data_IF_164128374789
#
_entry.id   IF_164128374789
#
_cell.length_a   1.000
_cell.length_b   1.000
_cell.length_c   1.000
_cell.angle_alpha   90.00
_cell.angle_beta   90.00
_cell.angle_gamma   90.00
#
_symmetry.space_group_name_H-M   'P 1'
#
loop_
_entity.id
_entity.type
_entity.pdbx_description
1 polymer ?
#
# COMPACT_ATOMS: atom_id res chain seq x y z
N UNK A 1 24.97 -8.50 -4.83
CA UNK A 1 25.17 -9.32 -5.89
C UNK A 1 23.26 -9.89 -6.43
N UNK A 2 22.73 -10.10 -7.27
CA UNK A 2 21.44 -10.51 -7.22
C UNK A 2 21.15 -11.73 -6.97
N UNK A 3 20.22 -12.13 -6.07
CA UNK A 3 20.45 -13.43 -4.95
C UNK A 3 19.59 -14.66 -6.56
N UNK A 4 20.38 -15.56 -6.37
CA UNK A 4 19.93 -16.79 -7.03
C UNK A 4 19.14 -17.63 -6.55
N UNK A 5 17.75 -17.54 -7.05
CA UNK A 5 17.17 -18.54 -6.73
C UNK A 5 16.83 -20.35 -6.77
N UNK A 6 17.37 -21.05 -5.76
CA UNK A 6 17.98 -21.97 -6.00
C UNK A 6 16.99 -23.51 -6.66
N UNK A 7 15.61 -22.81 -6.24
CA UNK A 7 14.50 -23.84 -6.20
C UNK A 7 14.00 -23.58 -8.17
N UNK A 8 14.08 -22.27 -8.65
CA UNK A 8 13.62 -21.83 -9.62
C UNK A 8 14.70 -21.46 -10.62
N UNK A 9 16.10 -21.77 -10.65
CA UNK A 9 17.25 -21.92 -11.27
C UNK A 9 16.77 -20.43 -11.86
N UNK A 10 16.68 -19.05 -11.34
CA UNK A 10 16.52 -17.67 -12.06
C UNK A 10 17.38 -16.66 -10.80
N UNK A 11 17.52 -15.76 -11.29
CA UNK A 11 17.92 -14.45 -10.71
C UNK A 11 16.71 -13.76 -10.17
N UNK A 12 16.79 -13.46 -8.65
CA UNK A 12 16.15 -12.53 -8.24
C UNK A 12 16.31 -11.21 -7.88
N UNK A 13 15.65 -10.05 -8.36
CA UNK A 13 15.98 -9.00 -7.96
C UNK A 13 15.76 -8.46 -6.49
N UNK A 14 16.08 -8.75 -5.37
CA UNK A 14 16.42 -8.60 -3.89
C UNK A 14 17.74 -8.96 -3.58
N UNK A 15 18.69 -8.40 -2.74
CA UNK A 15 19.90 -8.29 -2.16
C UNK A 15 19.35 -8.32 -0.90
N UNK A 16 20.13 -8.72 0.10
CA UNK A 16 20.75 -8.72 1.55
C UNK A 16 21.62 -8.43 1.93
N UNK A 17 22.31 -7.14 2.59
CA UNK A 17 23.30 -6.75 3.29
C UNK A 17 23.66 -6.89 4.60
N UNK A 18 24.04 -8.36 5.20
CA UNK A 18 24.09 -8.41 6.54
C UNK A 18 25.08 -7.01 6.95
N UNK A 19 25.90 -6.80 6.59
CA UNK A 19 27.18 -5.35 6.67
C UNK A 19 26.52 -4.88 5.43
N UNK A 20 26.34 -3.13 5.95
CA UNK A 20 26.14 -2.68 4.67
C UNK A 20 27.29 -0.79 5.35
N UNK A 21 28.08 -0.67 4.12
CA UNK A 21 28.79 0.66 3.89
C UNK A 21 28.19 1.28 3.57
N UNK A 22 27.34 2.65 3.90
CA UNK A 22 26.35 3.81 3.67
C UNK A 22 27.37 4.38 2.64
N UNK A 23 28.95 4.16 2.63
CA UNK A 23 29.20 5.52 1.42
C UNK A 23 29.51 4.48 0.31
N UNK A 24 28.73 3.55 -0.07
CA UNK A 24 28.77 2.91 -1.54
C UNK A 24 26.87 3.50 -1.97
N UNK A 25 26.48 3.66 -0.93
CA UNK A 25 24.94 4.67 -0.89
C UNK A 25 24.54 5.48 -2.40
N UNK A 26 23.97 5.69 -3.05
CA UNK A 26 22.64 4.36 -3.33
C UNK A 26 23.48 3.40 -4.51
N UNK A 27 22.65 2.80 -5.15
CA UNK A 27 23.10 1.49 -5.82
C UNK A 27 22.64 1.95 -7.11
N UNK A 28 23.04 2.16 -8.30
CA UNK A 28 22.26 2.42 -9.57
C UNK A 28 20.67 1.16 -9.69
N UNK A 29 19.87 1.59 -10.29
CA UNK A 29 18.58 0.71 -10.62
C UNK A 29 18.04 0.20 -9.83
N UNK A 30 18.06 0.46 -8.26
CA UNK A 30 17.86 -0.34 -7.21
C UNK A 30 17.33 0.91 -6.08
N UNK A 31 16.03 0.21 -5.23
CA UNK A 31 15.77 1.12 -4.08
C UNK A 31 16.73 0.76 -3.23
N UNK A 32 17.15 1.18 -1.59
CA UNK A 32 17.72 0.45 -0.47
C UNK A 32 16.66 0.96 0.39
N UNK A 33 16.51 -0.25 1.17
CA UNK A 33 16.11 -0.37 2.83
C UNK A 33 16.74 -0.55 4.02
N UNK A 34 17.27 0.51 4.46
CA UNK A 34 18.70 0.14 5.24
C UNK A 34 18.51 0.64 6.79
N UNK A 35 18.31 -0.85 7.53
CA UNK A 35 18.30 -0.22 8.54
C UNK A 35 19.73 0.00 9.94
N UNK A 36 19.54 0.70 10.54
CA UNK A 36 21.02 1.72 10.74
C UNK A 36 20.62 1.11 12.34
N UNK A 37 21.43 0.07 13.40
CA UNK A 37 21.07 -0.52 14.34
C UNK A 37 21.68 -0.08 15.21
N UNK A 38 23.16 0.50 15.23
CA UNK A 38 23.90 0.57 16.35
C UNK A 38 24.82 2.02 15.25
N UNK A 39 25.04 3.38 16.34
CA UNK A 39 26.11 4.94 16.24
C UNK A 39 25.03 5.72 15.58
N UNK A 40 25.41 6.62 15.21
CA UNK A 40 25.19 7.83 14.86
C UNK A 40 25.92 8.38 13.34
N UNK A 41 25.45 9.29 12.61
CA UNK A 41 26.03 9.88 11.72
C UNK A 41 25.63 10.88 10.90
N UNK A 42 26.47 11.94 10.17
CA UNK A 42 26.07 13.24 9.55
C UNK A 42 26.06 13.18 8.61
N UNK A 43 25.37 14.09 7.29
CA UNK A 43 25.35 14.05 6.05
C UNK A 43 24.76 14.47 5.46
N UNK A 44 24.95 14.60 4.03
CA UNK A 44 23.57 15.32 3.01
C UNK A 44 23.48 14.42 2.10
N UNK A 45 21.99 14.37 2.40
CA UNK A 45 20.97 13.61 1.46
C UNK A 45 19.94 14.98 0.27
N UNK A 46 20.70 14.40 -1.15
CA UNK A 46 19.87 15.33 -1.83
C UNK A 46 20.05 16.83 -1.42
N UNK A 47 21.57 17.17 -1.24
CA UNK A 47 21.60 18.46 -0.58
C UNK A 47 20.98 19.01 0.78
N UNK A 48 19.60 17.83 1.36
CA UNK A 48 18.99 18.30 2.62
C UNK A 48 20.37 17.63 3.59
N UNK A 49 20.54 18.68 4.70
CA UNK A 49 21.49 17.70 5.73
C UNK A 49 20.45 16.72 6.53
N UNK A 50 21.25 15.88 6.70
CA UNK A 50 20.63 14.65 7.71
C UNK A 50 21.39 14.41 8.78
N UNK A 51 20.82 13.88 10.16
CA UNK A 51 21.54 13.62 11.62
C UNK A 51 20.55 12.76 12.06
N UNK A 52 21.48 11.13 12.24
CA UNK A 52 20.27 10.24 12.16
C UNK A 52 21.17 9.72 13.37
N UNK A 53 20.17 8.95 14.63
CA UNK A 53 21.51 7.89 15.43
C UNK A 53 20.31 6.96 15.62
N UNK A 54 21.00 5.36 15.72
CA UNK A 54 20.11 4.53 15.64
C UNK A 54 19.03 4.24 16.96
N UNK A 55 17.96 3.44 16.95
CA UNK A 55 17.85 2.60 15.62
C UNK A 55 16.96 3.81 14.65
N UNK A 56 17.43 3.77 13.16
CA UNK A 56 16.88 4.80 12.42
C UNK A 56 16.37 3.71 10.90
N UNK A 57 15.84 4.11 9.96
CA UNK A 57 15.61 3.16 8.59
C UNK A 57 16.05 4.59 7.85
N UNK A 58 16.92 4.31 6.45
CA UNK A 58 16.91 4.88 5.51
C UNK A 58 16.52 4.65 4.08
N UNK A 59 15.35 5.04 3.53
CA UNK A 59 14.74 4.68 2.49
C UNK A 59 15.76 5.49 1.14
N UNK A 60 16.67 5.24 0.52
CA UNK A 60 17.39 5.72 -0.43
C UNK A 60 17.16 4.72 -1.51
N UNK A 61 17.03 5.91 -2.78
CA UNK A 61 16.56 5.98 -4.00
C UNK A 61 17.36 5.60 -4.77
N UNK A 62 17.06 5.13 -6.35
CA UNK A 62 18.15 5.24 -7.08
C UNK A 62 18.65 6.28 -7.68
N UNK A 63 18.28 7.33 -7.19
CA UNK A 63 18.50 8.61 -7.98
C UNK A 63 18.93 9.80 -7.16
N UNK A 64 18.70 9.51 -5.86
CA UNK A 64 19.57 9.96 -4.77
C UNK A 64 21.12 10.70 -4.20
N UNK A 65 21.11 11.05 -3.26
CA UNK A 65 22.95 11.73 -3.25
C UNK A 65 23.27 11.51 -2.05
N UNK A 66 24.06 10.37 -1.32
CA UNK A 66 24.45 10.43 -0.06
C UNK A 66 25.42 10.77 0.03
N UNK A 67 25.71 11.86 0.70
CA UNK A 67 27.41 12.13 1.39
C UNK A 67 27.22 12.25 2.48
N UNK A 68 28.07 10.94 3.39
CA UNK A 68 28.41 11.49 4.87
C UNK A 68 29.40 11.91 5.16
N UNK A 69 29.34 12.96 6.01
CA UNK A 69 30.47 13.84 6.73
C UNK A 69 31.50 13.44 7.71
N UNK A 70 30.15 12.67 9.05
CA UNK A 70 30.49 12.50 10.27
C UNK A 70 30.04 11.19 10.68
N UNK A 71 30.75 9.97 11.20
CA UNK A 71 30.09 8.28 10.93
C UNK A 71 30.81 8.05 12.85
N UNK A 72 30.16 7.51 13.41
CA UNK A 72 30.38 7.02 14.73
C UNK A 72 29.86 5.45 15.20
N UNK A 73 30.71 4.25 14.56
CA UNK A 73 30.43 2.96 15.09
C UNK A 73 28.86 3.21 14.78
N UNK A 74 29.04 3.05 13.33
CA UNK A 74 27.74 2.75 12.72
C UNK A 74 27.62 1.21 11.97
N UNK A 75 26.49 0.49 12.54
CA UNK A 75 26.40 -0.62 12.06
C UNK A 75 24.99 -0.39 11.27
N UNK A 76 25.31 -0.94 10.22
CA UNK A 76 23.88 -1.23 9.37
C UNK A 76 23.25 -2.29 8.56
N UNK A 77 22.39 -2.70 8.17
CA UNK A 77 21.96 -3.80 7.05
C UNK A 77 20.90 -3.17 5.97
N UNK A 78 21.35 -4.13 5.17
CA UNK A 78 20.30 -3.09 4.15
C UNK A 78 19.27 -4.25 3.21
N UNK A 79 18.50 -4.35 2.74
CA UNK A 79 18.11 -4.40 1.24
C UNK A 79 17.50 -3.61 -0.09
N UNK A 80 18.33 -4.36 -0.97
CA UNK A 80 18.69 -3.23 -2.36
C UNK A 80 17.70 -4.43 -3.25
N UNK A 81 16.87 -3.69 -4.10
CA UNK A 81 15.43 -3.91 -4.59
C UNK A 81 15.03 -3.61 -5.90
N UNK A 82 14.50 -4.35 -6.88
CA UNK A 82 13.91 -3.41 -7.89
C UNK A 82 12.80 -3.22 -8.07
N UNK A 83 11.80 -1.98 -8.45
CA UNK A 83 10.52 -1.09 -8.13
C UNK A 83 9.57 -2.34 -8.54
N UNK A 84 10.13 -3.23 -9.77
CA UNK A 84 9.43 -4.35 -10.49
C UNK A 84 9.04 -5.59 -8.92
N UNK A 85 10.11 -5.67 -8.30
CA UNK A 85 9.81 -6.74 -7.25
C UNK A 85 8.57 -6.49 -6.34
N UNK A 86 7.98 -5.66 -6.32
CA UNK A 86 6.84 -5.19 -5.91
C UNK A 86 6.02 -5.08 -6.17
N UNK A 87 6.00 -4.76 -7.75
CA UNK A 87 4.98 -4.61 -8.71
C UNK A 87 4.24 -5.97 -9.59
N UNK A 88 5.09 -6.83 -8.77
CA UNK A 88 4.54 -8.31 -9.55
C UNK A 88 3.23 -8.51 -9.16
N UNK A 89 1.84 -7.66 -9.33
CA UNK A 89 0.80 -8.07 -9.69
C UNK A 89 0.13 -8.27 -11.23
N UNK A 90 -0.23 -9.69 -11.47
CA UNK A 90 -0.21 -9.75 -13.30
C UNK A 90 -0.87 -8.75 -13.98
N UNK A 91 -0.07 -7.98 -14.95
CA UNK A 91 -0.90 -7.04 -15.05
C UNK A 91 -2.13 -7.71 -16.37
N UNK A 92 -2.98 -7.26 -16.36
CA UNK A 92 -4.12 -6.80 -17.50
C UNK A 92 -5.09 -6.24 -17.59
N UNK A 93 -5.72 -6.16 -16.83
CA UNK A 93 -7.41 -5.49 -16.40
C UNK A 93 -7.42 -4.70 -15.09
N UNK A 94 -6.55 -4.12 -14.18
CA UNK A 94 -6.49 -3.80 -13.23
C UNK A 94 -6.18 -2.47 -13.10
N UNK A 95 -5.46 -2.21 -14.00
CA UNK A 95 -4.96 -0.29 -14.07
C UNK A 95 -6.39 0.38 -13.89
N UNK A 96 -7.25 0.19 -14.78
CA UNK A 96 -8.28 1.47 -14.66
C UNK A 96 -9.06 1.28 -13.43
N UNK A 97 -9.24 -0.15 -12.70
CA UNK A 97 -9.92 -0.23 -11.12
C UNK A 97 -8.55 0.51 -10.08
N UNK A 98 -7.48 0.35 -10.47
CA UNK A 98 -6.63 0.53 -9.30
C UNK A 98 -6.12 1.98 -9.04
N UNK A 99 -6.97 2.79 -10.01
CA UNK A 99 -7.30 4.52 -10.24
C UNK A 99 -8.14 4.34 -8.48
N UNK A 100 -9.09 3.97 -8.27
CA UNK A 100 -10.24 3.76 -7.71
C UNK A 100 -10.10 2.48 -6.16
N UNK A 101 -9.33 1.92 -6.48
CA UNK A 101 -9.13 1.26 -5.19
C UNK A 101 -7.88 2.05 -4.25
N UNK A 102 -8.31 2.07 -3.06
CA UNK A 102 -7.36 2.54 -1.69
C UNK A 102 -6.14 2.23 -2.32
N UNK A 103 -5.03 2.96 -1.83
CA UNK A 103 -3.69 2.63 -2.90
C UNK A 103 -3.47 1.56 -2.36
N UNK A 104 -2.85 -0.04 -3.37
CA UNK A 104 -2.42 -0.37 -2.81
C UNK A 104 -0.59 -0.28 -1.97
N UNK A 105 -0.67 -0.19 -0.77
CA UNK A 105 0.48 0.66 -0.01
C UNK A 105 1.86 -0.29 -0.80
N UNK A 106 2.42 0.06 -1.58
CA UNK A 106 3.97 -0.49 -1.52
C UNK A 106 4.53 -0.13 -1.14
N UNK A 107 4.84 0.74 -0.45
CA UNK A 107 5.93 1.64 -0.07
C UNK A 107 6.62 2.71 -0.90
N UNK A 108 6.45 2.56 -1.99
CA UNK A 108 7.38 3.25 -2.91
C UNK A 108 7.30 4.73 -2.82
N UNK A 109 6.37 5.39 -1.92
CA UNK A 109 6.12 6.93 -1.62
C UNK A 109 7.32 7.13 -0.94
N UNK A 110 7.85 6.23 -0.01
CA UNK A 110 9.26 6.41 0.95
C UNK A 110 10.42 6.94 0.04
N UNK A 111 10.68 6.43 -1.06
CA UNK A 111 11.61 7.06 -2.11
C UNK A 111 11.17 7.71 -2.96
N UNK A 112 9.94 8.07 -2.90
CA UNK A 112 10.12 9.60 -3.48
C UNK A 112 10.74 10.79 -2.64
N UNK A 113 10.96 11.86 -3.17
CA UNK A 113 11.66 13.19 -2.82
C UNK A 113 10.75 14.49 -2.62
N UNK A 114 9.97 14.68 -1.76
CA UNK A 114 9.05 15.67 -1.51
C UNK A 114 9.25 16.24 0.21
N UNK A 115 8.18 17.15 0.01
CA UNK A 115 8.32 17.88 1.42
C UNK A 115 8.29 17.26 2.62
N UNK A 116 7.35 16.17 2.06
CA UNK A 116 6.99 15.21 3.45
C UNK A 116 8.16 14.25 3.27
N UNK A 117 8.82 13.79 2.28
CA UNK A 117 10.20 12.78 2.26
C UNK A 117 10.93 12.55 2.47
N UNK A 118 11.79 13.38 3.26
CA UNK A 118 13.21 13.08 3.52
C UNK A 118 14.05 12.11 3.37
N UNK A 119 13.68 10.69 2.88
CA UNK A 119 14.48 9.42 2.94
C UNK A 119 14.77 8.77 4.59
N UNK A 120 14.69 9.74 5.53
CA UNK A 120 14.56 8.98 6.95
C UNK A 120 13.41 9.09 7.72
N UNK A 121 12.51 8.17 7.64
CA UNK A 121 11.05 7.74 7.93
C UNK A 121 11.26 7.75 9.52
N UNK A 122 10.23 8.35 10.31
CA UNK A 122 10.14 8.42 11.85
C UNK A 122 9.97 7.12 11.86
N UNK A 123 10.52 6.58 13.05
CA UNK A 123 10.28 5.05 14.29
C UNK A 123 9.73 5.60 15.86
N UNK A 124 7.94 5.07 15.81
CA UNK A 124 8.17 4.82 17.17
C UNK A 124 9.25 3.70 18.16
N UNK A 125 8.92 3.85 18.98
CA UNK A 125 9.49 3.31 20.16
C UNK A 125 8.50 2.00 20.06
N UNK A 126 7.41 1.90 20.28
CA UNK A 126 6.11 0.43 20.11
C UNK A 126 6.35 0.15 18.60
N UNK A 127 6.70 0.57 17.38
CA UNK A 127 6.93 0.07 16.09
C UNK A 127 8.15 -0.79 16.32
N UNK A 128 9.11 -0.23 16.95
CA UNK A 128 10.25 -0.82 16.62
C UNK A 128 10.73 -1.87 16.96
N UNK A 129 10.58 -2.91 17.79
CA UNK A 129 10.35 -4.33 18.01
C UNK A 129 10.06 -5.08 17.16
N UNK A 130 8.86 -4.64 16.30
CA UNK A 130 8.13 -5.48 15.34
C UNK A 130 9.09 -5.24 13.96
N UNK A 131 9.41 -3.68 13.56
CA UNK A 131 10.08 -4.35 12.23
C UNK A 131 12.08 -4.08 12.43
N UNK A 132 12.01 -4.60 13.17
CA UNK A 132 13.25 -5.30 13.65
C UNK A 132 13.28 -6.86 13.52
N UNK A 133 12.19 -7.14 13.85
CA UNK A 133 11.99 -8.92 13.68
C UNK A 133 11.17 -9.26 12.61
N UNK A 134 10.65 -8.11 11.39
CA UNK A 134 9.86 -8.46 10.16
C UNK A 134 11.37 -7.89 9.37
N UNK A 135 12.52 -7.49 9.74
CA UNK A 135 14.04 -7.25 9.17
C UNK A 135 15.11 -8.37 9.28
N UNK A 136 14.74 -8.76 10.59
CA UNK A 136 15.76 -10.05 10.67
C UNK A 136 15.26 -10.96 9.81
N UNK A 137 13.67 -11.66 9.81
CA UNK A 137 13.03 -12.68 9.45
C UNK A 137 13.23 -12.63 7.96
N UNK A 138 13.04 -11.15 7.29
CA UNK A 138 13.78 -11.17 5.59
C UNK A 138 14.49 -11.45 5.64
N UNK A 139 15.51 -11.05 6.24
CA UNK A 139 17.30 -11.21 5.39
C UNK A 139 17.48 -12.60 6.05
N UNK A 140 17.12 -13.24 6.99
CA UNK A 140 17.11 -15.00 7.17
C UNK A 140 16.46 -15.70 6.54
N UNK A 141 15.64 -15.56 5.50
CA UNK A 141 14.77 -16.00 4.41
C UNK A 141 15.89 -15.69 3.26
N UNK A 142 15.73 -14.14 3.01
CA UNK A 142 17.00 -14.15 1.29
C UNK A 142 18.01 -15.16 1.89
N UNK A 143 18.69 -15.09 2.69
CA UNK A 143 19.72 -16.28 2.77
C UNK A 143 19.50 -17.16 2.69
N UNK A 144 18.61 -18.20 3.25
CA UNK A 144 18.27 -19.14 3.64
C UNK A 144 17.22 -20.05 2.70
N UNK A 145 16.54 -19.02 1.97
CA UNK A 145 15.75 -19.70 0.86
C UNK A 145 15.08 -21.18 1.25
N UNK A 146 14.21 -21.23 2.20
CA UNK A 146 13.99 -21.90 3.24
C UNK A 146 13.37 -23.68 2.28
N UNK A 147 12.13 -22.75 1.46
CA UNK A 147 11.33 -23.19 0.62
C UNK A 147 11.29 -22.89 -0.86
N UNK A 148 10.78 -23.51 -1.78
CA UNK A 148 9.96 -22.93 -2.64
C UNK A 148 8.94 -21.94 -3.01
N UNK A 149 8.97 -21.17 -1.77
CA UNK A 149 7.94 -19.87 -1.71
C UNK A 149 8.64 -18.40 -0.78
N UNK A 150 9.68 -19.04 -0.76
CA UNK A 150 10.71 -17.82 0.31
C UNK A 150 10.68 -16.65 -0.32
N UNK A 151 10.35 -16.67 -1.79
CA UNK A 151 9.67 -15.30 -2.53
C UNK A 151 8.75 -14.73 -2.11
N UNK A 152 7.49 -15.63 -2.10
CA UNK A 152 6.51 -14.96 -1.58
C UNK A 152 6.59 -14.35 0.21
N UNK A 153 7.51 -14.83 0.80
CA UNK A 153 7.45 -14.37 2.17
C UNK A 153 7.88 -13.20 1.88
N UNK A 154 9.42 -13.22 1.37
CA UNK A 154 9.96 -11.74 1.31
C UNK A 154 9.40 -10.82 1.09
N UNK A 155 8.56 -10.85 -0.23
CA UNK A 155 7.91 -10.25 -0.54
C UNK A 155 6.74 -9.28 0.45
N UNK A 156 6.14 -10.49 1.29
CA UNK A 156 5.42 -10.00 2.42
C UNK A 156 6.06 -9.68 3.42
N UNK A 157 6.72 -9.84 3.93
CA UNK A 157 7.88 -9.22 4.95
C UNK A 157 8.26 -7.75 4.46
N UNK A 158 8.45 -7.73 3.18
CA UNK A 158 8.88 -6.36 2.41
C UNK A 158 7.75 -5.08 2.42
N UNK A 159 6.65 -5.77 2.16
CA UNK A 159 4.95 -5.11 1.90
C UNK A 159 5.16 -4.57 3.45
N UNK A 160 5.06 -5.41 4.30
CA UNK A 160 4.69 -5.06 5.47
C UNK A 160 5.92 -4.13 6.11
N UNK A 161 7.05 -3.95 6.28
CA UNK A 161 7.72 -3.26 6.67
C UNK A 161 7.58 -2.08 5.96
N UNK A 162 7.44 -1.69 4.95
CA UNK A 162 7.38 -0.53 4.09
C UNK A 162 5.76 -0.28 4.24
N UNK A 163 4.75 -0.86 4.44
CA UNK A 163 3.02 -0.07 4.69
C UNK A 163 3.56 0.30 5.81
N UNK A 164 4.34 -0.16 6.83
CA UNK A 164 4.07 0.07 8.20
C UNK A 164 4.73 1.67 8.45
N UNK A 165 6.05 1.85 7.61
CA UNK A 165 6.31 2.91 6.98
C UNK A 165 6.12 3.93 6.92
N UNK A 166 5.31 3.63 5.83
CA UNK A 166 4.52 4.95 5.45
C UNK A 166 3.03 4.93 6.20
N UNK A 167 2.49 3.88 7.00
CA UNK A 167 2.03 4.61 8.17
C UNK A 167 2.25 5.92 9.15
N UNK A 168 3.50 4.90 9.96
CA UNK A 168 4.10 6.18 10.44
C UNK A 168 4.79 7.26 10.36
N UNK A 169 4.74 7.42 8.86
CA UNK A 169 5.82 8.70 8.26
C UNK A 169 4.63 9.56 7.31
N UNK A 170 3.32 8.91 7.52
CA UNK A 170 2.11 9.78 6.83
C UNK A 170 1.97 11.20 7.95
N UNK A 171 2.42 12.33 6.93
CA UNK A 171 2.14 13.51 7.08
C UNK A 171 0.99 13.73 7.90
N UNK A 172 0.31 14.50 8.92
CA UNK A 172 -0.95 14.53 9.66
C UNK A 172 -1.74 15.45 8.54
N UNK A 173 -1.36 15.71 7.13
CA UNK A 173 -2.42 15.88 6.36
C UNK A 173 -2.45 14.90 5.22
N UNK A 174 -3.34 13.82 6.05
CA UNK A 174 -4.21 12.65 5.02
C UNK A 174 -5.38 14.09 4.47
N UNK A 175 -4.80 13.88 2.74
CA UNK A 175 -5.76 14.50 1.89
C UNK A 175 -7.55 14.02 2.71
N UNK A 176 -8.28 15.33 2.88
CA UNK A 176 -9.24 15.02 2.74
C UNK A 176 -9.97 14.16 2.26
N UNK A 177 -9.60 13.71 1.17
CA UNK A 177 -10.29 13.04 0.29
C UNK A 177 -10.04 11.55 0.36
N UNK A 178 -8.78 11.64 1.16
CA UNK A 178 -8.42 10.11 1.95
C UNK A 178 -8.98 9.65 3.16
N UNK A 179 -8.98 10.64 3.91
CA UNK A 179 -10.34 10.47 5.03
C UNK A 179 -11.69 10.00 4.80
N UNK A 180 -12.20 10.00 4.05
CA UNK A 180 -13.39 10.20 3.45
C UNK A 180 -13.41 8.59 3.03
N UNK A 181 -12.77 8.46 1.68
CA UNK A 181 -12.34 6.83 1.03
C UNK A 181 -12.07 6.12 2.42
N UNK A 182 -11.44 6.20 3.06
CA UNK A 182 -11.36 5.29 4.12
C UNK A 182 -12.56 5.08 5.11
N UNK A 183 -13.11 6.21 5.79
CA UNK A 183 -14.36 6.48 6.43
C UNK A 183 -15.38 5.49 5.26
N UNK A 184 -15.86 5.76 4.02
CA UNK A 184 -15.89 4.85 3.46
C UNK A 184 -16.10 3.45 3.44
N UNK A 185 -15.10 2.86 3.07
CA UNK A 185 -14.78 1.42 3.62
C UNK A 185 -14.82 1.11 4.45
N UNK A 186 -14.54 1.08 5.25
CA UNK A 186 -14.46 1.47 7.00
C UNK A 186 -16.08 0.82 7.41
N UNK A 187 -17.03 1.87 7.34
CA UNK A 187 -18.71 2.06 7.32
C UNK A 187 -19.63 1.97 6.12
N UNK A 188 -19.18 1.42 4.92
CA UNK A 188 -20.05 1.48 3.66
C UNK A 188 -21.49 0.74 4.32
N UNK A 189 -21.56 -0.16 4.81
CA UNK A 189 -22.56 -0.88 5.29
C UNK A 189 -23.47 -0.28 6.29
N UNK A 190 -23.29 0.48 6.91
CA UNK A 190 -24.46 1.25 7.62
C UNK A 190 -24.65 2.38 6.72
N UNK A 191 -25.54 3.22 7.43
CA UNK A 191 -26.54 4.72 6.94
C UNK A 191 -25.50 5.40 7.02
N UNK A 192 -24.82 6.04 5.31
CA UNK A 192 -23.77 7.20 5.48
C UNK A 192 -24.60 8.58 5.05
N UNK A 193 -24.64 9.75 5.74
CA UNK A 193 -25.27 10.78 4.47
C UNK A 193 -24.06 11.91 4.65
N UNK A 194 -24.14 12.55 3.83
CA UNK A 194 -23.31 13.70 3.27
C UNK A 194 -22.76 14.17 4.23
N UNK A 195 -23.35 14.74 5.15
CA UNK A 195 -22.67 15.15 6.21
C UNK A 195 -21.62 14.78 7.50
N UNK A 196 -21.88 13.44 7.12
CA UNK A 196 -21.09 12.35 8.22
C UNK A 196 -19.90 12.67 6.91
N UNK A 197 -19.59 12.51 5.79
CA UNK A 197 -18.64 12.69 5.35
C UNK A 197 -17.53 13.94 4.96
N UNK A 198 -18.76 14.83 5.31
CA UNK A 198 -18.07 16.78 5.12
C UNK A 198 -17.43 16.87 6.39
N UNK A 199 -18.12 16.29 7.74
CA UNK A 199 -17.04 15.97 8.94
C UNK A 199 -16.27 15.64 9.15
N UNK A 200 -16.42 14.31 8.18
CA UNK A 200 -15.03 13.89 8.09
C UNK A 200 -13.72 13.95 7.82
N UNK A 201 -14.24 15.02 6.58
CA UNK A 201 -12.99 15.72 5.20
C UNK A 201 -12.73 16.96 6.30
N UNK A 202 -13.37 17.75 7.27
CA UNK A 202 -13.33 19.05 7.69
C UNK A 202 -13.68 20.10 6.70
N UNK A 203 -14.54 19.90 5.65
CA UNK A 203 -14.85 20.71 4.64
C UNK A 203 -16.53 20.58 3.84
N UNK A 204 -16.70 21.55 3.32
CA UNK A 204 -18.33 21.86 2.92
C UNK A 204 -18.28 21.15 1.90
N UNK A 205 -19.58 20.66 1.52
CA UNK A 205 -20.55 19.75 0.65
C UNK A 205 -19.57 20.11 -0.85
N UNK A 206 -19.41 21.72 -1.02
CA UNK A 206 -18.99 21.79 -2.77
C UNK A 206 -17.68 21.18 -2.46
N UNK A 207 -16.58 21.32 -1.50
CA UNK A 207 -15.37 21.50 -1.66
C UNK A 207 -14.90 20.12 -1.85
N UNK A 208 -15.59 19.55 -0.83
CA UNK A 208 -15.51 18.43 -0.89
C UNK A 208 -15.80 17.28 -2.00
N UNK A 209 -17.00 17.93 -3.25
CA UNK A 209 -17.24 16.90 -4.02
C UNK A 209 -16.49 17.36 -5.09
N UNK A 210 -15.51 18.84 -5.11
CA UNK A 210 -15.12 19.34 -6.12
C UNK A 210 -13.73 18.05 -6.16
N UNK A 211 -13.02 17.99 -4.84
CA UNK A 211 -11.92 17.04 -4.63
C UNK A 211 -12.37 15.54 -5.27
N UNK A 212 -13.37 15.17 -4.71
CA UNK A 212 -13.56 13.76 -5.62
C UNK A 212 -14.04 13.98 -6.46
N UNK A 213 -14.69 15.08 -7.39
CA UNK A 213 -14.78 14.84 -8.80
C UNK A 213 -13.24 14.81 -9.44
N UNK A 214 -12.57 15.64 -8.97
CA UNK A 214 -11.02 15.78 -9.67
C UNK A 214 -9.93 14.53 -9.40
N UNK A 215 -10.33 13.82 -8.69
CA UNK A 215 -9.19 12.75 -8.11
C UNK A 215 -10.18 11.45 -8.39
N UNK A 216 -11.46 11.24 -8.02
CA UNK A 216 -12.45 9.89 -8.63
C UNK A 216 -13.10 9.93 -9.19
N UNK A 217 -13.07 11.10 -10.18
CA UNK A 217 -14.21 11.32 -11.19
C UNK A 217 -15.67 11.00 -10.85
N UNK A 218 -16.16 11.43 -9.85
CA UNK A 218 -17.41 11.43 -9.43
C UNK A 218 -17.71 11.90 -8.35
N UNK A 219 -18.82 12.37 -7.23
CA UNK A 219 -19.07 12.71 -5.60
C UNK A 219 -18.83 11.39 -4.60
N UNK A 220 -18.70 12.38 -3.80
CA UNK A 220 -18.24 11.46 -2.45
C UNK A 220 -19.55 10.20 -2.11
N UNK A 221 -20.52 10.99 -2.37
CA UNK A 221 -21.83 9.84 -2.57
C UNK A 221 -22.17 8.84 -3.73
N UNK A 222 -21.72 9.46 -4.89
CA UNK A 222 -21.63 8.92 -6.20
C UNK A 222 -20.13 7.54 -5.87
N UNK A 223 -19.41 7.78 -5.24
CA UNK A 223 -18.07 6.56 -4.74
C UNK A 223 -18.89 5.62 -4.02
N UNK A 224 -19.64 6.00 -2.41
CA UNK A 224 -20.04 5.06 -1.73
C UNK A 224 -21.26 4.54 -2.42
N UNK A 225 -21.51 4.63 -3.84
CA UNK A 225 -22.73 3.63 -4.30
C UNK A 225 -22.20 2.69 -5.23
N UNK A 226 -20.89 3.26 -5.91
CA UNK A 226 -20.65 2.55 -6.58
C UNK A 226 -19.46 0.94 -5.83
N UNK A 227 -19.27 2.13 -4.73
CA UNK A 227 -18.34 0.75 -3.65
C UNK A 227 -19.16 -0.25 -3.39
N UNK A 228 -20.39 0.47 -2.68
CA UNK A 228 -21.40 -0.73 -2.44
C UNK A 228 -21.87 -1.96 -3.58
N UNK A 229 -21.82 -1.10 -4.87
CA UNK A 229 -22.61 -2.15 -5.70
C UNK A 229 -21.25 -3.26 -6.23
N UNK A 230 -20.22 -2.92 -6.08
CA UNK A 230 -19.08 -3.57 -6.38
C UNK A 230 -19.07 -4.76 -5.45
N UNK A 231 -18.97 -4.29 -3.82
CA UNK A 231 -19.31 -5.44 -2.92
C UNK A 231 -20.09 -6.44 -3.04
N UNK A 232 -21.61 -5.58 -3.12
CA UNK A 232 -22.75 -6.22 -3.41
C UNK A 232 -22.70 -7.52 -4.56
N UNK A 233 -21.76 -7.04 -5.88
CA UNK A 233 -21.32 -8.11 -7.33
C UNK A 233 -20.50 -8.82 -6.27
N UNK A 234 -19.76 -9.07 -5.71
CA UNK A 234 -18.46 -9.72 -5.27
C UNK A 234 -19.45 -11.06 -4.23
N UNK A 235 -20.24 -10.65 -3.48
CA UNK A 235 -21.23 -11.14 -2.67
C UNK A 235 -22.43 -12.02 -3.67
N UNK A 236 -22.67 -11.34 -4.42
CA UNK A 236 -23.62 -12.05 -5.61
C UNK A 236 -23.11 -13.53 -6.23
N UNK A 237 -21.83 -12.76 -7.04
CA UNK A 237 -20.49 -13.70 -7.04
C UNK A 237 -20.10 -15.31 -6.24
N UNK A 238 -19.64 -15.10 -4.86
CA UNK A 238 -19.27 -15.71 -4.48
C UNK A 238 -19.90 -16.46 -3.09
N UNK A 239 -21.30 -16.40 -2.89
CA UNK A 239 -22.20 -16.66 -2.00
C UNK A 239 -23.44 -17.13 -2.05
N UNK A 240 -24.54 -17.72 -1.20
CA UNK A 240 -25.82 -17.80 -1.52
C UNK A 240 -26.66 -17.09 -0.76
N UNK A 241 -25.89 -15.57 -0.01
CA UNK A 241 -27.03 -14.90 0.32
C UNK A 241 -28.42 -14.74 -0.52
N UNK A 242 -29.43 -13.92 -0.47
CA UNK A 242 -30.61 -13.60 -0.47
C UNK A 242 -30.22 -12.19 -1.29
N UNK A 243 -31.15 -11.85 -2.36
CA UNK A 243 -31.09 -10.14 -2.37
C UNK A 243 -31.56 -9.16 -1.13
N UNK A 244 -32.07 -9.70 -0.18
CA UNK A 244 -32.34 -8.69 0.59
C UNK A 244 -31.28 -9.00 1.61
N UNK A 245 -30.53 -9.70 2.20
CA UNK A 245 -29.65 -9.96 3.03
C UNK A 245 -28.52 -9.27 2.03
N UNK A 246 -27.99 -9.02 1.13
CA UNK A 246 -26.69 -8.70 0.09
C UNK A 246 -27.16 -6.90 0.36
N UNK A 247 -28.54 -6.91 -0.12
CA UNK A 247 -29.09 -5.44 0.11
C UNK A 247 -28.80 -4.64 1.54
N UNK A 248 -28.93 -4.75 2.66
CA UNK A 248 -28.91 -5.03 3.96
C UNK A 248 -27.14 -5.07 4.16
N UNK A 249 -26.33 -6.00 3.48
CA UNK A 249 -25.29 -6.15 4.28
C UNK A 249 -23.83 -5.05 3.34
N UNK A 250 -24.84 -4.90 2.36
CA UNK A 250 -24.28 -3.60 1.47
C UNK A 250 -24.43 -2.35 1.82
N UNK A 251 -25.33 -1.61 2.76
CA UNK A 251 -26.21 -0.78 3.44
C UNK A 251 -26.98 -0.13 2.38
N UNK A 252 -27.65 -0.99 2.25
CA UNK A 252 -28.73 -0.39 1.30
C UNK A 252 -30.44 -0.45 2.51
N UNK A 253 -31.05 0.63 2.81
CA UNK A 253 -31.85 0.69 3.19
C UNK A 253 -32.83 -0.13 3.16
N UNK A 254 -33.06 -0.47 1.45
CA UNK A 254 -34.32 -0.95 0.45
C UNK A 254 -34.31 -2.26 -0.72
N UNK A 255 -34.70 -3.11 -0.50
CA UNK A 255 -34.07 -4.22 -1.28
C UNK A 255 -34.34 -4.10 -3.12
N UNK A 256 -35.75 -3.53 -3.52
CA UNK A 256 -36.16 -2.29 -4.49
C UNK A 256 -35.21 -1.01 -4.74
N UNK A 257 -34.57 -0.27 -4.39
CA UNK A 257 -33.48 0.66 -4.69
C UNK A 257 -32.26 -0.24 -4.70
N UNK A 258 -32.38 -0.91 -4.44
CA UNK A 258 -30.98 -1.66 -4.36
C UNK A 258 -30.47 -2.60 -5.83
N UNK A 259 -31.82 -2.92 -6.34
CA UNK A 259 -32.11 -3.76 -7.58
C UNK A 259 -32.18 -2.55 -8.57
N UNK A 260 -33.08 -1.31 -8.29
CA UNK A 260 -32.54 -0.14 -9.39
C UNK A 260 -31.02 0.12 -9.88
N UNK A 261 -30.34 0.74 -8.91
CA UNK A 261 -29.20 0.97 -8.68
C UNK A 261 -28.32 0.22 -9.27
N UNK A 262 -28.07 -1.12 -8.73
CA UNK A 262 -27.29 -2.21 -9.08
C UNK A 262 -27.06 -2.38 -10.83
N UNK A 263 -29.21 -2.50 -11.36
CA UNK A 263 -29.13 -2.85 -12.77
C UNK A 263 -28.87 -1.57 -13.64
N UNK A 264 -28.85 -0.47 -13.04
CA UNK A 264 -28.73 0.94 -14.06
C UNK A 264 -27.18 1.28 -14.45
N UNK A 265 -26.55 0.26 -13.04
CA UNK A 265 -25.05 0.64 -12.92
C UNK A 265 -24.26 -0.26 -13.85
N UNK A 266 -24.84 -1.43 -13.79
CA UNK A 266 -23.94 -2.74 -14.32
C UNK A 266 -24.62 -3.10 -15.63
N UNK A 267 -26.14 -3.22 -16.01
CA UNK A 267 -26.71 -3.19 -17.26
C UNK A 267 -27.29 -4.85 -16.79
N UNK A 268 -27.24 -5.51 -15.62
CA UNK A 268 -27.53 -6.48 -15.57
C UNK A 268 -28.27 -6.81 -13.90
N UNK A 269 -29.65 -7.34 -14.48
CA UNK A 269 -30.06 -7.43 -13.09
C UNK A 269 -29.19 -8.14 -11.78
N UNK A 270 -29.39 -8.08 -10.36
CA UNK A 270 -28.69 -8.75 -9.84
C UNK A 270 -28.66 -10.19 -9.84
N UNK A 271 -29.84 -10.86 -10.09
CA UNK A 271 -30.14 -12.40 -10.00
C UNK A 271 -29.44 -12.94 -11.36
N UNK A 272 -29.59 -11.89 -12.55
CA UNK A 272 -28.89 -12.06 -13.87
C UNK A 272 -27.65 -12.06 -13.80
N UNK A 273 -27.28 -11.09 -12.93
CA UNK A 273 -25.56 -11.14 -12.93
C UNK A 273 -24.90 -12.20 -12.00
N UNK A 274 -25.80 -12.73 -11.22
CA UNK A 274 -25.37 -14.03 -10.55
C UNK A 274 -25.37 -15.10 -11.14
N UNK A 275 -25.56 -15.53 -11.92
CA UNK A 275 -26.14 -16.58 -13.18
C UNK A 275 -25.00 -16.20 -14.45
N UNK A 276 -24.97 -15.03 -14.59
CA UNK A 276 -23.37 -14.65 -15.55
C UNK A 276 -21.96 -15.24 -15.19
N UNK A 277 -21.90 -14.44 -13.44
CA UNK A 277 -20.43 -14.07 -13.25
C UNK A 277 -20.38 -15.67 -12.62
N UNK A 278 -21.55 -16.76 -11.87
CA UNK A 278 -20.80 -17.71 -11.50
C UNK A 278 -20.87 -18.71 -12.83
N UNK A 279 -21.01 -18.64 -13.87
CA UNK A 279 -20.77 -19.50 -15.25
C UNK A 279 -19.16 -19.03 -15.61
N UNK A 280 -19.02 -17.57 -15.65
CA UNK A 280 -17.75 -17.54 -15.95
C UNK A 280 -16.72 -18.24 -15.13
N UNK A 281 -17.01 -17.89 -13.59
CA UNK A 281 -15.90 -18.15 -12.39
C UNK A 281 -15.97 -19.77 -12.40
N UNK A 282 -16.83 -20.50 -13.30
CA UNK A 282 -16.87 -22.25 -13.00
C UNK A 282 -16.02 -22.53 -14.66
N UNK A 283 -15.30 -21.84 -15.38
CA UNK A 283 -14.42 -21.71 -16.73
C UNK A 283 -13.30 -21.78 -16.05
N UNK A 284 -12.97 -20.83 -15.50
CA UNK A 284 -11.74 -20.51 -14.78
C UNK A 284 -11.02 -21.78 -13.58
#
# INVERSE_FOLDING_TARGET
MPQFDRYKNRLVNIEFAPVEDLSHLPYPDRLSLVFVTSGSMRGMLNERPISIAAPCILCIAEEDELKITEEQNVAAQSFHFQREFLNSVPDSETQRDLRMAPRIRTGLSLFQRDDAHAGVPRITEKAYPLLFEWFFVLGTEVQAQSDERWRCRIKKYLIQILGMLEDLNRSSEQSPVDLVLEYIHTNYFRKIALEDLTKCAHLNRVSLNKLFQERCGTTAMGYLLTHRLKVAGDLLTHTDMNLNDIARATGFEYDTYFIKQFTSKRGLSPTAYRVASRKLAAFL
#
